data_IF_866871312884
#
_entry.id   IF_866871312884
#
_cell.length_a   1.000
_cell.length_b   1.000
_cell.length_c   1.000
_cell.angle_alpha   90.00
_cell.angle_beta   90.00
_cell.angle_gamma   90.00
#
_symmetry.space_group_name_H-M   'P 1'
#
loop_
_entity.id
_entity.type
_entity.pdbx_description
1 polymer ?
#
# COMPACT_ATOMS: atom_id res chain seq x y z
N UNK A 1 5.30 -9.16 -13.04
CA UNK A 1 4.88 -8.46 -12.43
C UNK A 1 4.92 -8.41 -10.82
N UNK A 2 6.31 -9.52 -9.94
CA UNK A 2 5.99 -9.39 -8.91
C UNK A 2 6.94 -8.47 -8.47
N UNK A 3 8.57 -7.94 -9.19
CA UNK A 3 9.31 -6.87 -8.36
C UNK A 3 8.66 -5.69 -8.43
N UNK A 4 8.24 -5.36 -9.53
CA UNK A 4 7.44 -4.06 -9.45
C UNK A 4 5.99 -3.24 -8.67
N UNK A 5 5.37 -4.77 -8.63
CA UNK A 5 4.25 -4.97 -7.77
C UNK A 5 4.59 -4.58 -6.55
N UNK A 6 5.93 -5.29 -5.67
CA UNK A 6 6.01 -5.01 -4.51
C UNK A 6 6.53 -3.62 -3.95
N UNK A 7 7.20 -3.11 -5.19
CA UNK A 7 8.47 -1.89 -4.95
C UNK A 7 6.77 -1.05 -4.76
N UNK A 8 6.55 -0.54 -5.70
CA UNK A 8 4.88 0.27 -6.25
C UNK A 8 4.32 -0.05 -4.80
N UNK A 9 3.48 -0.93 -4.65
CA UNK A 9 3.15 -1.10 -3.19
C UNK A 9 3.95 -0.73 -1.86
N UNK A 10 4.57 -1.06 -1.92
CA UNK A 10 5.59 -0.57 -0.65
C UNK A 10 5.58 1.36 -0.49
N UNK A 11 5.85 1.71 -1.70
CA UNK A 11 5.89 3.35 -1.78
C UNK A 11 4.49 3.49 -1.22
N UNK A 12 3.45 2.59 -1.95
CA UNK A 12 1.83 3.33 -1.68
C UNK A 12 1.53 3.06 -0.29
N UNK A 13 2.13 2.23 0.28
CA UNK A 13 1.46 1.80 1.72
C UNK A 13 2.91 2.66 3.16
N UNK A 14 3.72 3.81 2.14
CA UNK A 14 4.14 4.17 3.00
C UNK A 14 3.40 5.67 2.85
N UNK A 15 2.90 5.98 2.01
CA UNK A 15 2.02 7.22 1.81
C UNK A 15 0.58 6.95 2.43
N UNK A 16 -0.19 6.14 2.41
CA UNK A 16 -1.36 5.54 3.22
C UNK A 16 -0.98 5.95 4.48
N UNK A 17 0.15 5.13 5.28
CA UNK A 17 0.07 5.22 6.79
C UNK A 17 0.68 6.37 7.51
N UNK A 18 1.24 6.95 6.33
CA UNK A 18 1.55 8.16 6.62
C UNK A 18 0.49 9.32 6.89
N UNK A 19 -0.77 9.03 5.87
CA UNK A 19 -1.94 9.98 6.05
C UNK A 19 -3.27 9.57 6.86
N UNK A 20 -3.48 8.40 7.35
CA UNK A 20 -4.34 8.00 7.72
C UNK A 20 -4.92 8.31 9.51
N UNK A 21 -3.39 8.46 9.77
CA UNK A 21 -4.11 8.60 11.17
C UNK A 21 -2.95 8.79 11.79
N UNK A 22 -2.08 9.75 11.05
CA UNK A 22 -0.62 9.92 11.55
C UNK A 22 -0.62 10.65 13.26
N UNK A 23 -1.45 10.97 13.64
CA UNK A 23 -1.70 11.39 15.18
C UNK A 23 -1.79 10.45 15.73
N UNK A 24 -2.36 8.83 15.96
CA UNK A 24 -1.99 7.54 16.70
C UNK A 24 -1.16 7.13 16.35
N UNK A 25 -0.50 6.91 15.02
CA UNK A 25 -0.06 5.65 14.53
C UNK A 25 1.28 6.20 13.89
N UNK A 26 1.61 7.55 14.09
CA UNK A 26 2.92 8.11 13.11
C UNK A 26 3.47 8.74 13.97
N UNK A 27 4.66 9.47 13.61
CA UNK A 27 5.46 10.51 14.39
C UNK A 27 5.56 12.22 14.09
N UNK A 28 4.08 12.12 13.57
CA UNK A 28 4.41 13.83 12.88
C UNK A 28 5.07 14.25 12.11
N UNK A 29 4.97 15.53 12.67
CA UNK A 29 6.11 16.60 11.51
C UNK A 29 7.93 16.51 11.53
N UNK A 30 8.43 15.29 10.57
CA UNK A 30 9.45 14.82 10.56
C UNK A 30 10.89 15.98 10.85
N UNK A 31 10.52 17.13 10.20
CA UNK A 31 11.28 18.86 11.24
C UNK A 31 11.34 18.88 12.49
N UNK A 32 11.00 18.15 13.29
CA UNK A 32 10.63 18.18 14.51
C UNK A 32 11.57 16.56 15.41
N UNK A 33 11.64 15.87 14.72
CA UNK A 33 12.00 14.55 15.11
C UNK A 33 13.31 15.12 15.96
N UNK A 34 13.31 14.38 16.90
CA UNK A 34 14.48 14.40 18.05
C UNK A 34 14.41 13.04 18.10
N UNK A 35 15.39 11.66 17.68
CA UNK A 35 15.55 10.57 17.88
C UNK A 35 16.74 10.29 19.46
N UNK A 36 15.45 9.60 19.84
CA UNK A 36 16.04 8.78 21.80
C UNK A 36 15.71 7.47 21.71
N UNK A 37 16.59 7.20 22.63
CA UNK A 37 16.82 5.56 22.99
C UNK A 37 17.36 4.79 21.73
N UNK A 38 18.88 5.50 21.67
CA UNK A 38 19.42 4.43 20.60
C UNK A 38 19.25 4.30 19.40
N UNK A 39 18.13 4.74 19.20
CA UNK A 39 17.24 5.03 17.72
C UNK A 39 15.84 3.80 17.95
N UNK A 40 15.40 4.06 18.64
CA UNK A 40 14.04 3.33 19.37
C UNK A 40 13.16 4.26 19.03
N UNK A 41 13.20 5.20 18.83
CA UNK A 41 12.39 6.27 18.31
C UNK A 41 12.22 7.93 18.23
N UNK A 42 11.57 8.21 18.49
CA UNK A 42 11.64 9.98 18.06
C UNK A 42 10.71 10.62 18.92
N UNK A 43 11.49 12.11 19.58
CA UNK A 43 10.03 12.99 20.05
C UNK A 43 9.65 13.94 18.99
N UNK A 44 8.32 14.62 18.88
CA UNK A 44 8.40 15.54 17.80
C UNK A 44 8.25 17.02 19.02
N UNK A 45 9.01 17.73 18.99
CA UNK A 45 9.55 18.66 19.39
C UNK A 45 9.80 18.89 20.29
N UNK A 46 9.99 19.52 21.67
CA UNK A 46 10.53 19.85 22.57
C UNK A 46 10.35 18.60 23.91
N UNK A 47 9.29 17.86 23.89
CA UNK A 47 9.14 16.89 24.48
C UNK A 47 7.63 16.20 24.35
N UNK A 48 7.36 14.86 24.72
CA UNK A 48 5.80 14.20 24.18
C UNK A 48 5.77 12.86 24.68
N UNK A 49 5.11 11.77 24.00
CA UNK A 49 5.47 10.51 24.28
C UNK A 49 6.01 10.22 22.88
N UNK A 50 6.83 9.07 23.35
CA UNK A 50 7.37 8.34 22.46
C UNK A 50 6.75 8.14 20.92
N UNK A 51 7.11 8.54 19.80
CA UNK A 51 6.60 7.71 18.62
C UNK A 51 7.63 7.13 17.99
N UNK A 52 7.14 5.82 17.17
CA UNK A 52 7.75 4.39 16.37
C UNK A 52 7.07 4.94 15.10
N UNK A 53 5.97 5.42 14.50
CA UNK A 53 5.61 5.23 13.37
C UNK A 53 6.29 6.29 12.47
N UNK A 54 5.61 6.40 11.46
CA UNK A 54 5.83 6.99 9.92
C UNK A 54 6.02 8.36 10.28
N UNK A 55 6.62 9.40 9.88
CA UNK A 55 6.47 10.58 9.70
C UNK A 55 5.28 11.19 8.33
N UNK A 56 4.86 12.52 9.09
CA UNK A 56 4.15 12.99 7.74
C UNK A 56 4.68 12.70 6.74
N UNK A 57 4.14 12.61 5.29
CA UNK A 57 4.81 12.58 4.13
C UNK A 57 4.02 13.23 3.05
N UNK A 58 4.48 13.89 2.14
CA UNK A 58 3.32 14.84 0.93
C UNK A 58 1.82 15.80 1.62
N UNK A 59 2.43 16.04 2.71
CA UNK A 59 1.47 17.33 3.41
C UNK A 59 2.49 18.10 3.12
N UNK A 60 1.57 19.57 2.37
CA UNK A 60 2.57 20.92 2.54
C UNK A 60 2.06 21.78 3.05
N UNK A 61 1.49 21.60 4.62
CA UNK A 61 1.14 22.34 5.71
C UNK A 61 -0.42 22.92 5.63
N UNK A 62 -1.07 22.44 4.94
CA UNK A 62 -2.81 22.80 4.74
C UNK A 62 -3.46 21.60 4.17
N UNK A 63 -2.91 20.89 3.38
CA UNK A 63 -3.02 19.73 3.05
C UNK A 63 -2.34 18.63 2.32
N UNK A 64 -3.05 17.25 2.50
CA UNK A 64 -2.67 16.05 1.75
C UNK A 64 -2.48 16.27 0.59
N UNK A 65 -1.68 16.30 -0.02
CA UNK A 65 -1.07 15.85 -1.83
C UNK A 65 -1.17 14.44 -2.42
N UNK A 66 -1.68 13.64 -1.64
CA UNK A 66 -1.75 12.34 -1.95
C UNK A 66 -3.56 11.69 -0.88
N UNK A 67 -3.79 11.08 -2.09
CA UNK A 67 -4.84 10.80 -1.08
C UNK A 67 -4.63 8.80 -0.81
N UNK A 68 -5.30 8.93 0.08
CA UNK A 68 -4.74 7.32 1.04
C UNK A 68 -5.49 6.05 0.38
N UNK A 69 -4.61 5.41 -0.55
CA UNK A 69 -5.56 4.73 -1.82
C UNK A 69 -4.84 3.55 -1.33
N UNK A 70 -5.42 2.00 -1.37
CA UNK A 70 -5.05 0.88 -1.68
C UNK A 70 -4.85 0.01 -2.96
N UNK A 71 -3.23 0.24 -3.44
CA UNK A 71 -2.28 0.07 -4.72
C UNK A 71 -3.31 -0.91 -5.78
N UNK A 72 -4.03 -0.47 -6.67
CA UNK A 72 -4.51 -1.33 -8.10
C UNK A 72 -3.79 -1.47 -9.02
N UNK A 73 -3.79 -2.94 -9.21
CA UNK A 73 -3.11 -3.42 -10.48
C UNK A 73 -3.32 -4.45 -11.30
N UNK A 74 -3.72 -3.71 -12.78
CA UNK A 74 -3.90 -4.11 -13.80
C UNK A 74 -3.07 -4.86 -14.70
N UNK A 75 -3.77 -6.12 -15.12
CA UNK A 75 -2.35 -7.22 -15.47
C UNK A 75 -2.70 -7.33 -17.19
N UNK A 76 -2.42 -7.40 -17.88
CA UNK A 76 -2.61 -7.36 -19.52
C UNK A 76 -1.91 -9.11 -19.82
N UNK A 77 -2.42 -10.63 -19.32
CA UNK A 77 -1.75 -11.56 -19.28
C UNK A 77 -2.70 -12.65 -18.77
N UNK A 78 -2.65 -13.85 -19.15
CA UNK A 78 -3.55 -15.07 -18.99
C UNK A 78 -3.49 -15.35 -17.90
N UNK A 79 -4.81 -15.67 -17.43
CA UNK A 79 -5.23 -15.78 -16.11
C UNK A 79 -3.89 -17.10 -15.17
N UNK A 80 -4.02 -18.09 -15.97
CA UNK A 80 -3.05 -18.70 -15.61
C UNK A 80 -1.73 -18.61 -14.90
N UNK A 81 -1.31 -17.59 -16.09
CA UNK A 81 0.10 -17.04 -16.15
C UNK A 81 0.12 -16.50 -14.43
N UNK A 82 -0.85 -15.57 -14.25
CA UNK A 82 -0.79 -14.78 -12.92
C UNK A 82 -1.15 -15.71 -11.85
N UNK A 83 -1.75 -16.34 -11.91
CA UNK A 83 -2.42 -17.82 -10.70
C UNK A 83 -0.52 -18.30 -10.22
N UNK A 84 -0.52 -18.47 -11.48
CA UNK A 84 1.13 -19.61 -11.38
C UNK A 84 2.04 -18.55 -10.66
N UNK A 85 2.17 -17.36 -10.97
CA UNK A 85 3.77 -16.74 -10.71
C UNK A 85 3.24 -16.02 -8.86
N UNK A 86 1.30 -15.99 -8.57
CA UNK A 86 1.39 -15.77 -7.28
C UNK A 86 1.19 -16.62 -6.25
N UNK A 87 0.87 -17.72 -7.00
CA UNK A 87 0.67 -19.08 -6.40
C UNK A 87 2.76 -19.47 -5.91
N UNK A 88 3.58 -19.16 -6.77
CA UNK A 88 5.29 -19.18 -6.78
C UNK A 88 5.47 -18.21 -5.41
N UNK A 89 5.24 -17.30 -5.01
CA UNK A 89 5.37 -16.45 -4.10
C UNK A 89 4.41 -15.70 -3.29
N UNK A 90 4.81 -16.16 -1.66
CA UNK A 90 3.96 -16.54 -0.77
C UNK A 90 3.83 -14.58 -0.52
N UNK A 91 4.91 -13.67 -0.30
CA UNK A 91 4.50 -12.78 -0.32
C UNK A 91 3.40 -11.80 -1.06
N UNK A 92 3.34 -12.27 -2.22
CA UNK A 92 2.39 -11.36 -3.30
C UNK A 92 1.17 -12.30 -2.72
N UNK A 93 0.96 -13.04 -2.46
CA UNK A 93 -0.43 -13.86 -2.32
C UNK A 93 -0.48 -13.24 -0.83
N UNK A 94 0.10 -12.73 0.02
CA UNK A 94 -0.61 -12.40 0.85
C UNK A 94 -0.76 -10.80 1.33
N UNK A 95 -0.08 -10.24 0.28
CA UNK A 95 -0.45 -8.74 -0.24
C UNK A 95 -2.20 -8.63 -0.95
N UNK A 96 -2.39 -9.72 -1.63
CA UNK A 96 -3.72 -9.66 -2.30
C UNK A 96 -4.90 -10.08 -1.51
N UNK A 97 -5.05 -11.09 -0.87
CA UNK A 97 -5.78 -11.87 0.06
C UNK A 97 -5.62 -11.17 1.82
N UNK A 98 -4.88 -10.51 2.00
CA UNK A 98 -5.46 -9.59 2.97
C UNK A 98 -5.65 -7.95 2.85
N UNK A 99 -6.13 -8.20 1.21
CA UNK A 99 -6.70 -6.96 0.58
C UNK A 99 -5.79 -5.32 1.08
N UNK A 100 -4.17 -5.49 0.92
CA UNK A 100 -2.73 -4.70 1.01
C UNK A 100 -2.75 -4.24 -0.39
N UNK A 101 -3.29 -4.72 -1.27
CA UNK A 101 -3.35 -4.28 -2.68
C UNK A 101 -4.40 -5.95 -3.60
N UNK A 102 -5.07 -4.92 -4.64
CA UNK A 102 -5.73 -5.41 -5.77
C UNK A 102 -5.04 -6.18 -6.72
N UNK A 103 -5.55 -6.91 -7.15
CA UNK A 103 -4.92 -7.51 -8.66
C UNK A 103 -5.93 -7.91 -9.66
N UNK A 104 -6.38 -7.11 -10.88
CA UNK A 104 -7.01 -7.11 -11.89
C UNK A 104 -6.35 -7.93 -13.06
N UNK A 105 -7.12 -8.77 -13.75
CA UNK A 105 -6.78 -8.89 -14.87
C UNK A 105 -7.54 -8.79 -15.81
N UNK A 106 -6.84 -8.31 -16.89
CA UNK A 106 -7.52 -7.77 -17.57
C UNK A 106 -7.32 -8.53 -19.05
N UNK A 107 -8.61 -8.92 -19.63
CA UNK A 107 -8.94 -9.89 -20.63
C UNK A 107 -9.23 -8.79 -22.17
N UNK A 108 -7.66 -8.57 -23.24
CA UNK A 108 -7.98 -7.55 -24.27
C UNK A 108 -9.26 -8.17 -25.12
N UNK A 109 -9.14 -9.89 -25.39
CA UNK A 109 -9.76 -10.42 -26.21
C UNK A 109 -11.30 -10.32 -26.09
N UNK A 110 -11.83 -10.76 -24.78
CA UNK A 110 -13.49 -10.83 -24.05
C UNK A 110 -13.79 -9.07 -23.29
N UNK A 111 -12.69 -8.23 -23.44
CA UNK A 111 -12.88 -6.48 -22.85
C UNK A 111 -13.48 -7.27 -21.70
N UNK A 112 -12.98 -7.75 -20.82
CA UNK A 112 -13.34 -8.31 -18.84
C UNK A 112 -12.23 -8.29 -18.70
N UNK A 113 -12.51 -7.76 -17.23
CA UNK A 113 -12.10 -7.61 -15.78
C UNK A 113 -12.30 -8.66 -15.12
N UNK A 114 -11.46 -9.13 -14.32
CA UNK A 114 -11.52 -10.37 -12.99
C UNK A 114 -10.33 -9.39 -12.07
N UNK A 115 -11.18 -9.72 -10.93
CA UNK A 115 -10.54 -9.98 -9.29
C UNK A 115 -9.51 -10.65 -9.15
N UNK A 116 -8.31 -11.30 -9.05
CA UNK A 116 -8.19 -12.07 -8.44
C UNK A 116 -7.92 -11.77 -6.76
N UNK A 117 -8.59 -13.18 -5.98
CA UNK A 117 -8.79 -13.01 -4.76
C UNK A 117 -8.90 -14.69 -4.26
N UNK A 118 -7.90 -15.05 -3.18
CA UNK A 118 -7.73 -16.30 -2.46
C UNK A 118 -7.55 -16.95 -3.62
N UNK A 119 -6.59 -16.74 -4.59
CA UNK A 119 -6.34 -17.89 -5.64
C UNK A 119 -7.86 -17.85 -6.70
N UNK A 120 -8.72 -17.48 -6.73
CA UNK A 120 -9.94 -17.17 -7.45
C UNK A 120 -10.31 -16.34 -7.82
N UNK A 121 -10.85 -16.22 -9.64
CA UNK A 121 -11.51 -15.07 -10.21
C UNK A 121 -12.24 -14.72 -10.21
N UNK A 122 -13.37 -13.50 -9.37
CA UNK A 122 -14.40 -12.32 -9.28
C UNK A 122 -14.34 -11.85 -10.10
N UNK A 123 -15.80 -11.95 -11.56
CA UNK A 123 -15.85 -11.08 -11.90
C UNK A 123 -16.53 -9.91 -10.87
N UNK A 124 -15.41 -8.37 -11.58
CA UNK A 124 -15.37 -7.22 -11.36
C UNK A 124 -17.15 -6.85 -12.12
N UNK A 125 -18.38 -6.62 -11.52
CA UNK A 125 -19.63 -5.61 -11.72
C UNK A 125 -18.93 -4.49 -11.22
N UNK A 126 -19.41 -3.56 -12.90
CA UNK A 126 -19.02 -2.27 -12.80
C UNK A 126 -19.60 -1.41 -11.26
N UNK A 127 -18.62 -1.29 -10.53
CA UNK A 127 -19.33 0.20 -9.37
C UNK A 127 -18.37 1.08 -9.99
N UNK A 128 -19.05 2.20 -10.28
CA UNK A 128 -18.31 3.52 -10.66
C UNK A 128 -19.43 4.12 -9.83
#
# INVERSE_FOLDING_TARGET
MTALMIVTNWINLQYYASTVDNRIYGSGNKLLHNVVGENEGVFEGNGGDLRIGLAMQLHDGGHWRHQPLRLSVFIAAPRDAILTIVRKHAAVAELIDNDWLTVFQWDAEQHTIGRLYQFEWIKQERSL
#
